data_IF_304618978631
#
_entry.id   IF_304618978631
#
_cell.length_a   1.000
_cell.length_b   1.000
_cell.length_c   1.000
_cell.angle_alpha   90.00
_cell.angle_beta   90.00
_cell.angle_gamma   90.00
#
_symmetry.space_group_name_H-M   'P 1'
#
loop_
_entity.id
_entity.type
_entity.pdbx_description
1 polymer ?
#
# COMPACT_ATOMS: atom_id res chain seq x y z
N UNK A 1 -37.49 33.81 -19.49
CA UNK A 1 -36.78 33.53 -18.54
C UNK A 1 -36.05 32.07 -17.90
N UNK A 2 -35.17 31.65 -18.55
CA UNK A 2 -34.76 30.27 -18.00
C UNK A 2 -34.30 30.16 -16.71
N UNK A 3 -34.96 29.54 -15.88
CA UNK A 3 -34.46 29.09 -14.28
C UNK A 3 -32.94 28.62 -14.09
N UNK A 4 -31.91 29.05 -13.92
CA UNK A 4 -30.64 28.41 -13.34
C UNK A 4 -30.84 28.08 -12.74
N UNK A 5 -30.68 26.45 -12.57
CA UNK A 5 -30.33 25.56 -11.93
C UNK A 5 -28.70 25.23 -11.24
N UNK A 6 -28.64 25.48 -9.91
CA UNK A 6 -27.33 25.80 -10.00
C UNK A 6 -26.75 24.77 -9.11
N UNK A 7 -26.25 23.59 -9.66
CA UNK A 7 -25.70 22.29 -8.86
C UNK A 7 -24.87 22.94 -7.88
N UNK A 8 -25.21 22.96 -6.92
CA UNK A 8 -24.28 22.83 -5.88
C UNK A 8 -23.45 21.68 -5.32
N UNK A 9 -21.99 21.66 -5.88
CA UNK A 9 -21.77 20.98 -5.45
C UNK A 9 -21.33 20.61 -4.23
N UNK A 10 -21.76 19.64 -3.59
CA UNK A 10 -20.95 18.99 -2.20
C UNK A 10 -19.70 18.65 -2.47
N UNK A 11 -18.93 20.03 -2.12
CA UNK A 11 -17.78 18.93 -2.17
C UNK A 11 -17.12 17.86 -1.04
N UNK A 12 -17.97 16.82 -1.25
CA UNK A 12 -17.88 15.63 0.32
C UNK A 12 -16.05 15.34 -0.60
N UNK A 13 -15.19 15.54 0.36
CA UNK A 13 -14.54 14.81 1.12
C UNK A 13 -13.99 13.33 0.25
N UNK A 14 -13.61 13.24 -1.21
CA UNK A 14 -12.54 12.01 -1.64
C UNK A 14 -11.53 12.67 -1.68
N UNK A 15 -10.94 12.62 -0.56
CA UNK A 15 -9.05 12.66 -0.75
C UNK A 15 -8.74 11.24 -0.02
N UNK A 16 -8.40 10.63 -0.35
CA UNK A 16 -7.67 9.06 -0.26
C UNK A 16 -8.45 7.97 -0.22
N UNK A 17 -8.81 7.47 -1.79
CA UNK A 17 -8.89 6.47 -1.83
C UNK A 17 -8.49 5.00 -2.12
N UNK A 18 -6.88 5.26 -2.25
CA UNK A 18 -6.19 4.24 -1.71
C UNK A 18 -6.02 3.76 -0.91
N UNK A 19 -6.48 4.14 0.31
CA UNK A 19 -6.14 3.35 1.90
C UNK A 19 -7.63 3.83 2.59
N UNK A 20 -9.09 3.61 2.60
CA UNK A 20 -9.91 3.61 2.98
C UNK A 20 -10.27 2.22 3.78
N UNK A 21 -9.52 2.14 5.13
CA UNK A 21 -10.46 1.03 5.71
C UNK A 21 -11.52 2.06 6.07
N UNK A 22 -12.87 1.68 5.20
CA UNK A 22 -13.78 2.52 5.74
C UNK A 22 -14.12 3.50 6.76
N UNK A 23 -14.05 4.80 6.41
CA UNK A 23 -14.76 5.46 8.05
C UNK A 23 -16.36 5.02 7.59
N UNK A 24 -16.44 4.54 8.85
CA UNK A 24 -18.28 3.98 8.75
C UNK A 24 -19.32 5.19 8.23
N UNK A 25 -18.93 4.94 6.67
CA UNK A 25 -20.26 5.63 6.13
C UNK A 25 -22.00 4.58 6.55
N UNK A 26 -23.06 5.27 6.77
CA UNK A 26 -24.03 4.38 7.08
C UNK A 26 -23.95 3.95 5.39
N UNK A 27 -24.61 2.95 5.44
CA UNK A 27 -25.23 1.88 3.86
C UNK A 27 -26.24 3.21 3.68
N UNK A 28 -25.65 3.62 2.69
CA UNK A 28 -27.20 4.66 1.83
C UNK A 28 -27.83 3.68 1.12
N UNK A 29 -29.09 3.88 0.64
CA UNK A 29 -29.57 3.08 -0.75
C UNK A 29 -29.61 3.80 -1.62
N UNK A 30 -29.19 2.73 -2.95
CA UNK A 30 -28.49 3.43 -4.09
C UNK A 30 -27.28 2.62 -4.45
N UNK A 31 -27.54 3.30 -6.16
CA UNK A 31 -25.79 2.56 -6.44
C UNK A 31 -24.88 4.00 -6.64
N UNK A 32 -23.84 3.09 -6.02
CA UNK A 32 -22.34 4.24 -6.30
C UNK A 32 -21.76 3.73 -7.33
N UNK A 33 -20.94 4.56 -7.36
CA UNK A 33 -19.90 4.47 -8.82
C UNK A 33 -18.88 5.46 -8.11
N UNK A 34 -17.08 4.79 -8.26
CA UNK A 34 -16.24 5.45 -7.69
C UNK A 34 -15.05 4.78 -8.30
N UNK A 35 -14.05 5.29 -8.34
CA UNK A 35 -12.88 5.22 -9.05
C UNK A 35 -11.56 5.48 -9.21
N UNK A 36 -10.41 4.77 -9.78
CA UNK A 36 -9.19 5.73 -9.16
C UNK A 36 -8.65 4.96 -10.39
N UNK A 37 -7.83 6.17 -11.05
CA UNK A 37 -7.01 5.89 -12.59
C UNK A 37 -5.57 6.61 -12.43
N UNK A 38 -4.74 5.67 -12.61
CA UNK A 38 -3.26 6.67 -13.04
C UNK A 38 -2.46 5.99 -14.08
N UNK A 39 -1.74 6.52 -15.01
CA UNK A 39 -0.56 6.07 -15.92
C UNK A 39 -0.26 6.99 -16.63
N UNK A 40 0.57 6.71 -17.54
CA UNK A 40 1.73 7.36 -18.23
C UNK A 40 2.10 7.13 -19.43
N UNK A 41 3.23 7.72 -19.86
CA UNK A 41 4.13 7.51 -21.16
C UNK A 41 5.41 8.45 -20.78
N UNK A 42 6.70 7.70 -20.64
CA UNK A 42 8.03 8.28 -20.20
C UNK A 42 8.96 7.55 -21.58
N UNK A 43 9.60 8.24 -21.80
CA UNK A 43 11.18 7.86 -22.79
C UNK A 43 12.08 8.09 -21.63
N UNK A 44 13.12 6.73 -21.50
CA UNK A 44 14.02 6.83 -21.03
C UNK A 44 15.81 6.86 -21.47
N UNK A 45 16.62 7.42 -21.36
CA UNK A 45 17.95 7.23 -22.00
C UNK A 45 18.14 6.05 -21.37
N UNK A 46 18.58 4.98 -20.20
CA UNK A 46 18.98 3.83 -20.21
C UNK A 46 17.90 2.51 -19.53
N UNK A 47 17.08 2.31 -20.44
CA UNK A 47 16.16 1.07 -20.26
C UNK A 47 16.67 0.09 -19.07
N UNK A 48 17.88 0.11 -18.96
CA UNK A 48 18.19 -1.24 -17.75
C UNK A 48 18.51 -1.16 -16.32
N UNK A 49 18.27 -0.04 -15.60
CA UNK A 49 17.60 0.70 -14.59
C UNK A 49 15.98 -0.04 -14.37
N UNK A 50 15.63 -0.70 -15.06
CA UNK A 50 14.52 -1.25 -14.83
C UNK A 50 14.65 -3.18 -14.77
N UNK A 51 15.72 -3.55 -14.99
CA UNK A 51 15.79 -4.92 -15.35
C UNK A 51 15.46 -5.96 -13.93
N UNK A 52 14.52 -5.64 -13.17
CA UNK A 52 13.58 -6.24 -12.35
C UNK A 52 11.73 -5.28 -12.80
N UNK A 53 11.66 -4.38 -13.95
CA UNK A 53 10.52 -3.91 -14.11
C UNK A 53 9.84 -5.20 -14.55
N UNK A 54 9.28 -5.73 -13.93
CA UNK A 54 8.02 -6.18 -14.20
C UNK A 54 7.51 -6.12 -15.68
N UNK A 55 6.59 -7.22 -16.78
CA UNK A 55 6.15 -6.76 -18.12
C UNK A 55 4.77 -5.48 -17.75
N UNK A 56 4.06 -5.15 -16.85
CA UNK A 56 3.42 -4.24 -16.64
C UNK A 56 3.81 -2.66 -16.40
N UNK A 57 5.47 -3.15 -16.57
CA UNK A 57 5.89 -1.51 -16.61
C UNK A 57 6.37 -0.52 -18.09
N UNK A 58 5.85 -1.75 -18.41
CA UNK A 58 5.96 -2.16 -20.14
C UNK A 58 4.98 -0.24 -21.11
N UNK A 59 5.12 0.48 -20.42
CA UNK A 59 4.82 2.18 -21.04
C UNK A 59 6.01 2.98 -21.14
N UNK A 60 7.33 2.91 -21.22
CA UNK A 60 8.68 3.64 -21.60
C UNK A 60 8.61 4.23 -20.58
N UNK A 61 8.43 3.94 -18.74
CA UNK A 61 8.53 4.81 -18.16
C UNK A 61 9.55 4.16 -17.45
N UNK A 62 10.90 4.65 -16.97
CA UNK A 62 12.02 3.53 -16.51
C UNK A 62 11.01 3.72 -14.84
N UNK A 63 11.06 2.17 -13.96
CA UNK A 63 10.57 2.57 -12.92
C UNK A 63 11.87 2.37 -11.87
N UNK A 64 12.04 3.28 -11.34
CA UNK A 64 13.76 3.53 -10.57
C UNK A 64 12.97 2.55 -8.70
N UNK A 65 13.42 1.42 -8.92
CA UNK A 65 13.53 -0.03 -7.57
C UNK A 65 14.76 0.48 -7.16
N UNK A 66 15.12 0.66 -5.98
CA UNK A 66 16.07 -0.02 -5.45
C UNK A 66 16.40 -1.11 -5.78
N UNK A 67 18.06 -2.00 -5.94
CA UNK A 67 17.84 -3.27 -6.03
C UNK A 67 18.29 -3.76 -4.59
N UNK A 68 16.99 -4.98 -4.57
CA UNK A 68 16.62 -5.80 -3.13
C UNK A 68 15.80 -4.77 -2.31
N UNK A 69 15.46 -3.95 -3.02
CA UNK A 69 14.02 -3.24 -2.13
C UNK A 69 12.84 -4.27 -2.23
N UNK A 70 12.31 -4.50 -1.43
CA UNK A 70 11.00 -5.72 -1.47
C UNK A 70 9.58 -5.23 -1.19
N UNK A 71 9.79 -3.48 -1.10
CA UNK A 71 8.13 -3.31 -0.34
C UNK A 71 7.57 -2.61 -1.56
N UNK A 72 8.21 -1.78 -2.38
CA UNK A 72 7.52 -1.09 -3.14
C UNK A 72 7.77 -0.46 -4.30
N UNK A 73 7.94 -0.74 -6.15
CA UNK A 73 8.42 -0.08 -7.07
C UNK A 73 8.95 1.56 -6.80
N UNK A 74 7.94 2.18 -5.80
CA UNK A 74 7.77 3.56 -5.67
C UNK A 74 8.42 3.88 -4.62
N UNK A 75 9.09 3.01 -3.47
CA UNK A 75 10.05 3.42 -2.37
C UNK A 75 11.07 4.73 -1.89
N UNK A 76 11.61 5.18 -3.28
CA UNK A 76 12.04 6.03 -3.62
C UNK A 76 11.47 7.56 -4.30
N UNK A 77 10.16 7.10 -4.07
CA UNK A 77 9.04 8.42 -4.56
C UNK A 77 8.51 7.88 -5.81
N UNK A 78 7.04 7.96 -5.83
CA UNK A 78 6.25 7.53 -6.98
C UNK A 78 6.21 8.55 -8.02
N UNK A 79 6.17 9.82 -7.52
CA UNK A 79 5.98 10.66 -9.15
C UNK A 79 7.51 10.19 -10.25
N UNK A 80 6.95 10.27 -11.79
CA UNK A 80 7.42 9.89 -12.41
C UNK A 80 7.65 8.37 -12.84
N UNK A 81 7.49 7.83 -11.90
CA UNK A 81 8.20 5.83 -11.32
C UNK A 81 6.60 5.00 -11.34
N UNK A 82 5.59 5.70 -11.92
CA UNK A 82 4.18 4.85 -11.67
C UNK A 82 3.77 4.12 -12.74
N UNK A 83 3.36 2.90 -12.68
CA UNK A 83 2.57 2.55 -13.89
C UNK A 83 0.90 2.32 -14.10
N UNK A 84 0.36 2.13 -15.12
CA UNK A 84 -0.68 2.24 -15.51
C UNK A 84 -1.62 1.04 -14.43
N UNK A 85 -2.61 2.10 -13.94
CA UNK A 85 -3.31 1.49 -12.91
C UNK A 85 -5.19 1.70 -13.02
N UNK A 86 -5.99 1.19 -12.83
CA UNK A 86 -7.54 1.33 -12.79
C UNK A 86 -8.20 0.48 -11.44
N UNK A 87 -9.00 1.19 -10.60
CA UNK A 87 -9.77 0.52 -10.22
C UNK A 87 -10.73 1.07 -10.06
N UNK A 88 -12.20 0.42 -10.71
CA UNK A 88 -13.91 0.57 -10.66
C UNK A 88 -14.40 -0.21 -9.08
N UNK A 89 -15.06 0.64 -8.97
CA UNK A 89 -15.78 0.40 -7.29
C UNK A 89 -17.02 0.68 -7.17
N UNK A 90 -17.84 -0.80 -7.43
CA UNK A 90 -19.24 -0.50 -7.51
C UNK A 90 -19.53 -0.83 -6.18
N UNK A 91 -20.82 0.53 -5.83
CA UNK A 91 -21.59 0.14 -4.30
C UNK A 91 -23.07 -0.11 -4.29
N UNK A 92 -24.00 -0.97 -4.19
CA UNK A 92 -25.40 -1.18 -4.02
C UNK A 92 -25.94 -1.35 -3.27
N UNK A 93 -26.61 -0.42 -2.16
CA UNK A 93 -26.97 -0.32 -1.05
C UNK A 93 -28.59 -0.63 -1.08
N UNK A 94 -29.46 -1.73 0.15
CA UNK A 94 -30.15 -1.78 -0.06
C UNK A 94 -31.02 -1.51 1.28
N UNK A 95 -31.98 -1.00 1.50
CA UNK A 95 -32.78 -0.99 2.80
C UNK A 95 -33.93 -1.88 3.09
N UNK A 96 -33.84 -2.60 3.74
CA UNK A 96 -35.14 -3.53 4.29
C UNK A 96 -35.66 -2.86 5.52
N UNK A 97 -37.28 -4.19 5.40
CA UNK A 97 -37.78 -3.67 6.80
C UNK A 97 -36.87 -4.00 8.37
N UNK A 98 -37.10 -3.00 9.40
CA UNK A 98 -36.40 -3.19 10.49
C UNK A 98 -35.12 -2.31 10.74
N UNK A 99 -34.64 -1.25 10.50
CA UNK A 99 -33.75 -0.27 10.47
C UNK A 99 -32.37 -1.38 9.99
N UNK A 100 -32.16 -2.36 9.13
CA UNK A 100 -30.65 -2.88 8.92
C UNK A 100 -31.23 -2.81 7.67
N UNK A 101 -29.59 -1.85 7.28
CA UNK A 101 -28.75 -1.64 5.69
C UNK A 101 -28.25 -2.61 5.08
N UNK A 102 -28.49 -2.71 4.07
CA UNK A 102 -27.31 -3.79 3.51
C UNK A 102 -26.84 -3.26 2.25
N UNK A 103 -25.69 -3.22 1.95
CA UNK A 103 -24.63 -3.31 0.78
C UNK A 103 -23.64 -4.48 0.33
N UNK A 104 -23.95 -4.44 -1.23
CA UNK A 104 -22.98 -5.09 -1.51
C UNK A 104 -21.80 -4.36 -2.81
N UNK A 105 -20.59 -4.81 -2.51
CA UNK A 105 -19.46 -3.93 -2.80
C UNK A 105 -18.15 -4.66 -3.76
N UNK A 106 -18.01 -4.57 -4.97
CA UNK A 106 -17.47 -5.07 -6.16
C UNK A 106 -16.25 -4.10 -6.37
N UNK A 107 -14.64 -4.36 -6.33
CA UNK A 107 -13.81 -3.52 -6.87
C UNK A 107 -13.39 -4.58 -8.03
N UNK A 108 -12.80 -3.59 -9.33
CA UNK A 108 -12.85 -4.32 -10.68
C UNK A 108 -11.61 -3.70 -10.48
N UNK A 109 -10.14 -4.12 -10.61
CA UNK A 109 -8.98 -3.62 -11.08
C UNK A 109 -8.52 -4.13 -12.37
N UNK A 110 -7.84 -3.02 -13.08
CA UNK A 110 -7.03 -4.01 -14.32
C UNK A 110 -5.59 -2.77 -13.98
N UNK A 111 -4.40 -3.52 -14.28
CA UNK A 111 -2.96 -3.03 -14.25
C UNK A 111 -2.39 -3.90 -15.45
N UNK A 112 -1.76 -5.27 -15.23
CA UNK A 112 -1.73 -5.98 -16.80
C UNK A 112 -3.14 -6.48 -16.83
N UNK A 113 -3.75 -7.54 -15.77
CA UNK A 113 -4.90 -8.05 -16.36
C UNK A 113 -6.24 -7.20 -15.87
N UNK A 114 -7.59 -7.68 -15.80
CA UNK A 114 -8.71 -7.06 -15.28
C UNK A 114 -8.85 -8.43 -14.33
N UNK A 115 -9.08 -8.03 -13.00
CA UNK A 115 -8.65 -8.51 -11.77
C UNK A 115 -10.06 -8.29 -11.06
N UNK A 116 -11.26 -9.16 -10.48
CA UNK A 116 -11.57 -8.58 -9.32
C UNK A 116 -11.29 -8.58 -7.97
N UNK A 117 -10.70 -7.74 -7.65
CA UNK A 117 -10.24 -7.64 -6.31
C UNK A 117 -10.97 -7.37 -5.21
N UNK A 118 -12.06 -7.14 -5.09
CA UNK A 118 -12.77 -7.33 -3.83
C UNK A 118 -14.32 -7.73 -4.49
N UNK A 119 -15.24 -8.21 -3.88
CA UNK A 119 -16.33 -8.69 -3.52
C UNK A 119 -17.20 -9.37 -2.52
N UNK A 120 -17.75 -8.38 -1.90
CA UNK A 120 -18.38 -8.55 -0.72
C UNK A 120 -19.87 -7.99 -0.51
N UNK A 121 -20.31 -8.38 0.65
CA UNK A 121 -21.61 -7.83 1.11
C UNK A 121 -21.83 -7.62 2.71
N UNK A 122 -21.66 -6.50 3.43
CA UNK A 122 -22.08 -5.91 4.53
C UNK A 122 -23.68 -5.57 5.08
N UNK A 123 -23.44 -5.81 6.40
CA UNK A 123 -25.35 -5.21 6.93
C UNK A 123 -24.91 -4.26 8.38
N UNK A 124 -25.01 -3.11 8.30
CA UNK A 124 -25.55 -2.91 9.14
C UNK A 124 -26.45 -3.00 10.34
N UNK A 125 -26.43 -1.86 11.27
CA UNK A 125 -27.88 -2.05 11.85
C UNK A 125 -28.35 -3.14 12.90
N UNK A 126 -27.41 -4.48 12.72
CA UNK A 126 -27.48 -5.40 13.56
C UNK A 126 -27.81 -5.73 14.88
N UNK A 127 -27.29 -4.78 15.17
CA UNK A 127 -26.89 -4.53 16.90
C UNK A 127 -28.23 -2.71 17.07
N UNK A 128 -28.82 -2.83 17.63
CA UNK A 128 -29.43 -1.37 17.96
C UNK A 128 -28.91 -0.62 18.62
N UNK A 129 -27.90 -0.96 20.14
CA UNK A 129 -27.00 -0.40 20.66
C UNK A 129 -25.76 -0.29 19.98
N UNK A 130 -25.28 -0.60 19.06
CA UNK A 130 -24.35 -0.14 17.98
C UNK A 130 -24.38 0.01 16.69
N UNK A 131 -25.11 0.67 16.39
CA UNK A 131 -25.18 1.05 15.03
C UNK A 131 -24.16 1.24 14.32
N UNK A 132 -22.86 1.35 14.56
CA UNK A 132 -21.29 1.67 13.93
C UNK A 132 -21.32 0.46 13.18
N UNK A 133 -21.51 -0.84 14.23
CA UNK A 133 -21.05 -2.31 14.00
C UNK A 133 -21.52 -2.86 12.93
N UNK A 134 -20.35 -3.21 11.82
CA UNK A 134 -21.17 -3.32 10.45
C UNK A 134 -20.61 -4.91 9.95
N UNK A 135 -21.17 -6.02 9.88
CA UNK A 135 -20.85 -7.21 9.70
C UNK A 135 -20.52 -7.63 8.23
N UNK A 136 -19.42 -8.31 7.27
CA UNK A 136 -19.06 -7.92 6.38
C UNK A 136 -18.92 -9.95 6.55
N UNK A 137 -19.11 -10.48 4.59
CA UNK A 137 -18.54 -11.60 4.12
C UNK A 137 -17.88 -11.43 2.83
N UNK A 138 -17.32 -12.13 2.29
CA UNK A 138 -16.47 -12.24 0.94
C UNK A 138 -15.32 -11.77 0.75
N UNK A 139 -14.62 -11.84 -0.46
CA UNK A 139 -13.48 -11.06 -0.92
C UNK A 139 -13.20 -9.63 -0.78
N UNK A 140 -12.35 -9.19 0.18
CA UNK A 140 -12.03 -7.66 0.50
C UNK A 140 -10.72 -7.80 1.11
N UNK A 141 -10.36 -5.81 0.79
CA UNK A 141 -8.62 -5.57 1.13
C UNK A 141 -9.44 -5.27 2.90
N UNK A 142 -8.12 -5.79 3.67
CA UNK A 142 -9.30 -5.65 4.99
C UNK A 142 -7.77 -5.40 5.75
N UNK A 143 -7.90 -4.54 6.39
CA UNK A 143 -6.65 -4.29 7.86
C UNK A 143 -5.51 -3.48 7.11
N UNK A 144 -5.55 -2.57 6.42
CA UNK A 144 -4.69 -2.25 5.49
C UNK A 144 -4.48 -0.70 6.05
N UNK A 145 -2.81 -0.87 6.05
CA UNK A 145 -2.54 0.65 6.67
C UNK A 145 -1.51 0.99 5.26
N UNK A 146 -1.53 2.24 4.56
CA UNK A 146 -0.96 2.98 3.66
C UNK A 146 0.10 4.27 3.16
N UNK A 147 1.12 3.84 3.04
CA UNK A 147 1.73 5.08 2.88
C UNK A 147 1.51 6.13 1.38
N UNK A 148 1.46 6.78 1.61
CA UNK A 148 1.23 8.29 0.51
C UNK A 148 2.07 8.29 -0.50
N UNK A 149 3.59 8.77 -0.17
CA UNK A 149 4.60 8.79 -1.47
C UNK A 149 5.40 7.92 -2.12
N UNK A 150 4.95 6.59 -1.16
CA UNK A 150 5.97 5.80 -2.00
C UNK A 150 5.32 4.26 -2.04
N UNK A 151 3.68 4.59 -1.80
CA UNK A 151 2.75 3.70 -2.36
C UNK A 151 2.89 2.50 -2.45
N UNK A 152 3.41 2.34 -0.92
CA UNK A 152 3.78 0.86 0.34
C UNK A 152 2.05 0.62 0.68
N UNK A 153 2.09 -0.74 1.07
CA UNK A 153 0.88 -1.35 1.95
C UNK A 153 2.27 -1.23 3.28
N UNK A 154 1.99 -0.63 4.21
CA UNK A 154 2.73 -1.19 5.50
C UNK A 154 2.05 -2.29 7.02
N UNK A 155 0.83 -2.15 6.30
CA UNK A 155 -0.08 -3.43 7.40
C UNK A 155 -1.27 -4.10 6.06
N UNK A 156 -1.51 -5.27 5.53
CA UNK A 156 -2.96 -6.07 5.00
C UNK A 156 -2.77 -7.56 5.84
N UNK A 157 -4.66 -7.75 5.54
CA UNK A 157 -4.85 -9.11 5.68
C UNK A 157 -5.94 -9.14 4.76
N UNK A 158 -5.59 -9.07 3.60
CA UNK A 158 -6.51 -8.97 2.55
C UNK A 158 -6.83 -10.37 2.55
N UNK A 159 -7.98 -11.16 1.74
CA UNK A 159 -8.53 -11.47 1.50
C UNK A 159 -9.84 -12.40 1.14
N UNK A 160 -10.40 -13.44 1.19
CA UNK A 160 -11.78 -13.90 1.17
C UNK A 160 -12.09 -14.18 2.63
N UNK A 161 -12.73 -13.89 3.11
CA UNK A 161 -13.50 -13.72 4.27
C UNK A 161 -14.66 -13.13 5.45
N UNK A 162 -14.59 -13.16 6.43
CA UNK A 162 -16.16 -12.79 7.22
C UNK A 162 -15.57 -12.16 8.64
N UNK A 163 -15.96 -11.03 8.84
CA UNK A 163 -15.86 -10.30 10.34
C UNK A 163 -17.27 -9.23 10.65
N UNK A 164 -16.53 -8.65 11.67
CA UNK A 164 -17.09 -7.46 12.06
C UNK A 164 -16.25 -6.25 12.35
N UNK A 165 -16.83 -5.14 12.00
CA UNK A 165 -16.01 -3.79 12.05
C UNK A 165 -16.63 -2.84 13.06
N UNK A 166 -15.78 -2.15 13.47
CA UNK A 166 -16.32 -0.97 14.01
C UNK A 166 -17.39 -0.99 15.43
N UNK A 167 -17.27 -1.56 15.89
CA UNK A 167 -18.15 -1.75 17.47
C UNK A 167 -17.38 -1.05 18.48
N UNK A 168 -18.26 -0.13 18.41
CA UNK A 168 -18.26 1.08 19.68
C UNK A 168 -18.38 0.11 21.31
N UNK A 169 -17.00 0.43 21.80
CA UNK A 169 -16.72 -0.05 23.04
C UNK A 169 -16.51 0.59 24.11
N UNK A 170 -16.47 1.94 23.50
CA UNK A 170 -16.45 3.45 24.67
C UNK A 170 -15.16 3.82 24.44
N UNK A 171 -13.95 2.61 24.61
CA UNK A 171 -12.53 3.60 24.07
C UNK A 171 -11.84 3.81 23.00
N UNK A 172 -12.80 3.12 21.98
CA UNK A 172 -12.70 3.07 20.58
C UNK A 172 -13.24 2.52 19.77
N UNK A 173 -13.39 2.24 18.28
CA UNK A 173 -13.90 1.33 17.49
C UNK A 173 -12.98 -0.47 17.30
N UNK A 174 -13.74 -1.09 17.83
CA UNK A 174 -13.22 -2.65 17.69
C UNK A 174 -13.72 -3.57 16.39
N UNK A 175 -12.89 -3.88 15.96
CA UNK A 175 -12.77 -4.72 14.60
C UNK A 175 -12.18 -5.86 14.82
N UNK A 176 -12.66 -7.21 14.13
CA UNK A 176 -12.40 -8.49 14.26
C UNK A 176 -12.70 -8.76 12.74
N UNK A 177 -11.82 -9.85 12.30
CA UNK A 177 -12.03 -10.55 10.70
C UNK A 177 -11.20 -12.09 10.69
N UNK A 178 -12.18 -12.81 10.21
CA UNK A 178 -11.00 -13.72 9.50
C UNK A 178 -10.56 -13.74 8.13
N UNK A 179 -9.79 -13.71 7.48
CA UNK A 179 -9.47 -13.86 5.93
C UNK A 179 -8.46 -15.06 5.47
N UNK A 180 -8.25 -15.37 4.67
CA UNK A 180 -7.80 -16.36 3.61
C UNK A 180 -7.03 -15.47 2.29
N UNK A 181 -5.96 -15.68 1.78
CA UNK A 181 -5.14 -15.38 0.89
C UNK A 181 -5.55 -16.26 -0.15
N UNK A 182 -6.34 -15.64 -1.58
CA UNK A 182 -6.87 -16.21 -2.65
C UNK A 182 -6.06 -15.85 -3.86
N UNK A 183 -4.47 -15.37 -3.74
CA UNK A 183 -3.97 -15.46 -5.13
C UNK A 183 -3.55 -16.71 -6.07
N UNK A 184 -4.12 -17.76 -5.61
CA UNK A 184 -4.31 -18.70 -6.43
C UNK A 184 -5.53 -19.30 -6.27
N UNK A 185 -6.73 -19.22 -6.90
CA UNK A 185 -7.91 -19.78 -7.16
C UNK A 185 -7.64 -20.87 -7.49
N UNK A 186 -7.16 -21.34 -8.19
CA UNK A 186 -6.90 -22.69 -9.21
C UNK A 186 -6.36 -23.98 -8.21
N UNK A 187 -5.49 -23.68 -7.59
CA UNK A 187 -4.74 -24.45 -6.40
C UNK A 187 -4.64 -24.38 -4.98
N UNK A 188 -5.90 -25.52 -4.47
CA UNK A 188 -6.57 -25.43 -3.44
C UNK A 188 -5.43 -26.28 -2.46
N UNK A 189 -4.14 -26.59 -3.01
CA UNK A 189 -2.88 -27.29 -2.80
C UNK A 189 -1.63 -26.98 -2.61
N UNK A 190 -1.53 -25.48 -2.89
CA UNK A 190 -0.75 -24.91 -2.54
C UNK A 190 -1.28 -23.95 -0.90
N UNK A 191 -0.93 -24.22 0.47
CA UNK A 191 -1.47 -23.94 1.45
C UNK A 191 -1.68 -22.21 1.59
N UNK A 192 -2.62 -21.94 1.62
CA UNK A 192 -3.19 -20.49 2.24
C UNK A 192 -2.96 -20.46 3.69
N UNK A 193 -2.13 -19.16 4.21
CA UNK A 193 -2.71 -18.73 5.06
C UNK A 193 -3.87 -18.37 5.72
N UNK A 194 -4.59 -18.43 6.44
CA UNK A 194 -5.73 -18.10 7.22
C UNK A 194 -5.47 -17.29 8.79
N UNK A 195 -5.96 -15.73 8.61
CA UNK A 195 -5.27 -15.11 9.31
C UNK A 195 -6.32 -14.34 9.90
N UNK A 196 -6.17 -14.18 11.48
CA UNK A 196 -7.89 -13.17 12.14
C UNK A 196 -6.59 -12.17 12.55
N UNK A 197 -7.70 -11.00 12.24
CA UNK A 197 -6.70 -9.84 12.25
C UNK A 197 -7.74 -9.10 13.23
N UNK A 198 -7.51 -8.41 14.47
CA UNK A 198 -8.22 -7.43 14.89
C UNK A 198 -7.69 -5.77 15.20
N UNK A 199 -8.43 -5.23 15.39
CA UNK A 199 -7.79 -3.89 15.94
C UNK A 199 -8.90 -2.60 16.55
N UNK A 200 -8.26 -2.32 17.28
CA UNK A 200 -8.75 -1.42 17.96
C UNK A 200 -8.33 0.32 18.04
N UNK A 201 -9.32 1.14 17.09
CA UNK A 201 -9.35 2.09 16.53
C UNK A 201 -9.71 3.59 16.39
N UNK A 202 -9.19 4.65 16.49
CA UNK A 202 -9.72 5.90 16.91
C UNK A 202 -9.95 6.15 18.72
N UNK A 203 -8.93 5.57 19.29
CA UNK A 203 -8.69 5.48 20.89
C UNK A 203 -8.06 7.49 21.10
N UNK A 204 -8.95 8.15 21.45
CA UNK A 204 -8.61 9.39 21.49
C UNK A 204 -7.10 9.46 22.79
N UNK A 205 -6.16 9.83 22.75
CA UNK A 205 -5.51 10.48 23.64
C UNK A 205 -5.33 12.07 23.85
N UNK A 206 -4.68 12.34 24.88
CA UNK A 206 -4.47 13.64 24.96
C UNK A 206 -3.76 14.94 23.59
N UNK A 207 -4.41 16.07 23.23
CA UNK A 207 -4.13 16.98 22.32
C UNK A 207 -4.00 16.18 21.55
N UNK A 208 -5.86 15.74 20.87
CA UNK A 208 -6.27 15.21 20.04
C UNK A 208 -5.77 14.49 18.89
N UNK A 209 -4.30 13.57 19.23
CA UNK A 209 -3.68 12.06 18.98
C UNK A 209 -5.12 11.24 18.86
N UNK A 210 -5.06 10.29 17.88
CA UNK A 210 -5.15 9.42 17.63
C UNK A 210 -4.52 8.42 17.70
N UNK A 211 -5.49 7.26 18.34
CA UNK A 211 -3.99 5.55 18.57
C UNK A 211 -5.06 4.94 17.77
N UNK A 212 -4.54 3.66 16.92
CA UNK A 212 -5.08 2.60 16.57
C UNK A 212 -3.99 1.26 16.81
N UNK A 213 -4.55 0.43 16.94
CA UNK A 213 -3.93 -0.53 17.58
C UNK A 213 -4.38 -2.15 16.70
N UNK A 214 -3.33 -2.84 16.51
CA UNK A 214 -3.66 -4.09 15.30
C UNK A 214 -2.97 -5.22 16.07
N UNK A 215 -3.67 -6.17 16.31
CA UNK A 215 -3.00 -7.43 16.71
C UNK A 215 -3.33 -8.65 15.81
N UNK A 216 -2.40 -9.25 14.88
CA UNK A 216 -2.74 -10.03 13.55
C UNK A 216 -2.23 -11.57 13.81
N UNK A 217 -2.99 -12.83 13.80
CA UNK A 217 -2.22 -13.84 13.95
C UNK A 217 -2.76 -14.81 12.36
N UNK A 218 -2.01 -15.44 12.13
CA UNK A 218 -2.42 -16.17 10.67
C UNK A 218 -1.45 -17.67 10.90
N UNK A 219 -1.87 -18.66 10.64
CA UNK A 219 -1.77 -20.40 10.68
C UNK A 219 -1.93 -20.79 8.82
N UNK A 220 -1.36 -21.61 8.73
CA UNK A 220 -1.24 -22.48 7.46
C UNK A 220 -1.94 -23.36 7.65
N UNK A 221 -3.04 -23.77 6.62
CA UNK A 221 -4.48 -24.55 6.62
C UNK A 221 -3.79 -25.56 5.26
N UNK A 222 -2.98 -25.49 4.85
CA UNK A 222 -2.90 -26.21 3.52
C UNK A 222 -2.63 -27.85 3.88
N UNK A 223 -2.62 -28.71 3.12
CA UNK A 223 -2.41 -30.16 3.19
C UNK A 223 -0.80 -29.96 3.19
N UNK A 224 -0.31 -30.91 4.17
CA UNK A 224 0.83 -31.21 4.83
C UNK A 224 1.74 -32.00 3.94
N UNK A 225 1.59 -31.74 2.35
CA UNK A 225 2.41 -32.98 1.52
C UNK A 225 2.01 -31.86 0.06
N UNK A 226 3.33 -31.85 -0.28
CA UNK A 226 3.98 -32.40 -1.29
C UNK A 226 4.78 -33.09 -1.62
N UNK A 227 4.04 -33.76 -2.64
CA UNK A 227 5.71 -35.21 -3.18
C UNK A 227 6.74 -35.32 -2.53
N UNK A 228 7.40 -34.31 -2.87
CA UNK A 228 8.80 -33.93 -2.43
C UNK A 228 9.29 -33.75 -1.06
N UNK A 229 8.56 -34.66 0.25
CA UNK A 229 9.38 -34.90 1.49
C UNK A 229 9.78 -33.09 2.29
N UNK A 230 8.92 -32.22 1.32
CA UNK A 230 9.01 -30.96 2.43
C UNK A 230 7.65 -30.94 3.05
N UNK A 231 7.69 -30.88 4.53
CA UNK A 231 6.23 -30.55 5.61
C UNK A 231 5.96 -29.05 5.12
N UNK A 232 5.42 -28.66 4.39
CA UNK A 232 4.59 -27.68 3.41
C UNK A 232 4.75 -26.82 5.23
N UNK A 233 4.18 -27.53 6.22
CA UNK A 233 3.77 -26.63 7.51
C UNK A 233 4.98 -26.18 8.60
N UNK A 234 6.18 -26.92 7.81
CA UNK A 234 7.84 -26.25 8.85
C UNK A 234 7.83 -25.40 7.75
N UNK A 235 7.84 -25.06 6.13
CA UNK A 235 7.77 -24.03 5.71
C UNK A 235 7.12 -22.96 6.30
N UNK A 236 6.27 -23.35 6.24
CA UNK A 236 4.79 -21.83 6.97
C UNK A 236 4.64 -21.93 7.89
N UNK A 237 5.82 -21.35 9.34
CA UNK A 237 5.31 -21.47 10.56
C UNK A 237 4.38 -20.59 11.15
N UNK A 238 3.45 -20.59 11.75
CA UNK A 238 2.34 -19.85 12.39
C UNK A 238 3.09 -18.57 12.18
N UNK A 239 2.50 -17.31 12.66
CA UNK A 239 2.89 -15.79 12.07
C UNK A 239 2.11 -15.23 13.15
N UNK A 240 2.59 -13.73 13.52
CA UNK A 240 1.96 -12.59 14.21
C UNK A 240 2.81 -11.34 13.78
N UNK A 241 1.91 -10.40 13.86
CA UNK A 241 2.02 -8.91 13.75
C UNK A 241 1.22 -8.04 15.14
N UNK A 242 1.73 -7.73 15.59
CA UNK A 242 1.81 -6.30 15.97
C UNK A 242 1.79 -5.03 15.57
N UNK A 243 0.74 -4.03 15.56
CA UNK A 243 1.06 -2.98 15.43
C UNK A 243 0.36 -1.35 15.90
N UNK A 244 0.78 -0.26 15.36
CA UNK A 244 0.42 0.70 16.26
C UNK A 244 -0.03 1.89 14.91
N UNK A 245 -0.26 2.52 15.13
CA UNK A 245 -0.75 3.91 14.46
C UNK A 245 -0.88 4.85 15.10
N UNK A 246 -0.46 5.87 15.42
CA UNK A 246 -0.51 7.17 15.72
C UNK A 246 -0.36 8.45 14.63
N UNK A 247 -1.54 9.06 14.91
CA UNK A 247 -2.54 10.17 13.89
C UNK A 247 -2.57 11.50 14.65
N UNK A 248 -2.18 12.67 13.90
CA UNK A 248 -2.81 13.70 14.55
C UNK A 248 -2.76 14.99 13.33
N UNK A 249 -3.95 15.88 13.29
CA UNK A 249 -4.30 16.77 12.74
C UNK A 249 -5.60 16.78 11.94
N UNK A 250 -5.47 17.11 10.60
CA UNK A 250 -6.63 17.11 9.67
C UNK A 250 -5.93 16.79 8.20
N UNK A 251 -7.49 17.12 7.17
CA UNK A 251 -6.48 16.68 5.63
C UNK A 251 -5.70 17.68 5.10
N UNK A 252 -5.53 18.66 5.73
CA UNK A 252 -4.53 20.33 5.47
C UNK A 252 -3.18 19.89 5.93
N UNK A 253 -3.06 19.17 7.38
CA UNK A 253 -2.03 19.30 8.07
C UNK A 253 -2.22 18.20 9.14
N UNK A 254 -1.60 17.09 8.80
CA UNK A 254 -1.47 15.79 9.36
C UNK A 254 0.26 15.38 9.35
N UNK A 255 0.30 14.58 10.93
CA UNK A 255 1.05 13.51 11.11
C UNK A 255 0.33 12.34 11.25
N UNK A 256 1.31 11.24 10.38
CA UNK A 256 1.08 9.76 10.84
C UNK A 256 2.51 8.89 10.84
N UNK A 257 2.24 8.11 12.48
CA UNK A 257 3.33 7.23 13.16
C UNK A 257 3.13 6.36 13.22
N UNK A 258 3.60 5.08 12.29
CA UNK A 258 3.52 3.55 12.32
C UNK A 258 4.04 2.79 12.92
N UNK A 259 4.11 1.81 13.64
CA UNK A 259 5.47 1.08 14.11
C UNK A 259 4.65 -0.71 13.72
N UNK A 260 4.98 -1.16 12.99
CA UNK A 260 4.70 -2.88 13.49
C UNK A 260 5.82 -3.74 14.03
N UNK A 261 5.68 -5.04 14.52
CA UNK A 261 6.64 -5.64 14.64
C UNK A 261 5.97 -7.16 13.84
N UNK A 262 6.41 -7.79 13.17
CA UNK A 262 6.07 -8.62 12.70
C UNK A 262 6.80 -10.28 12.52
N UNK A 263 6.34 -11.64 13.21
CA UNK A 263 6.89 -12.66 13.09
C UNK A 263 6.31 -13.72 12.50
N UNK A 264 7.43 -14.63 11.15
CA UNK A 264 7.53 -15.05 10.32
C UNK A 264 6.14 -14.26 9.32
N UNK A 265 6.10 -13.70 9.06
CA UNK A 265 5.75 -12.60 7.71
C UNK A 265 6.27 -11.18 7.80
N UNK A 266 5.66 -10.39 6.77
CA UNK A 266 6.15 -9.12 6.42
C UNK A 266 5.30 -8.02 6.66
N UNK A 267 4.72 -7.28 5.63
CA UNK A 267 3.35 -6.24 5.68
C UNK A 267 2.21 -7.77 5.49
N UNK A 268 2.25 -8.18 5.03
CA UNK A 268 0.92 -8.89 4.73
C UNK A 268 0.74 -10.33 5.29
N UNK A 269 -0.28 -10.61 6.51
CA UNK A 269 -0.46 -12.10 7.47
C UNK A 269 -0.84 -12.78 6.55
N UNK A 270 -1.62 -12.31 5.37
CA UNK A 270 -2.41 -13.76 4.57
C UNK A 270 -0.93 -14.05 3.37
N UNK A 271 -0.10 -13.08 3.25
CA UNK A 271 0.45 -13.40 1.83
C UNK A 271 1.73 -14.26 1.63
N UNK A 272 1.99 -15.85 1.65
CA UNK A 272 2.84 -16.39 1.98
C UNK A 272 4.72 -16.19 0.50
N UNK A 273 3.98 -15.68 -0.12
CA UNK A 273 4.86 -15.55 -1.28
C UNK A 273 5.83 -14.74 -1.64
N UNK A 274 6.04 -13.34 -0.50
CA UNK A 274 6.72 -12.76 -0.56
C UNK A 274 8.16 -13.37 0.52
N UNK A 275 8.89 -13.37 0.11
CA UNK A 275 10.16 -13.66 1.37
C UNK A 275 10.02 -12.75 2.57
N UNK A 276 9.23 -14.12 3.77
CA UNK A 276 8.89 -13.77 4.61
C UNK A 276 10.07 -13.95 5.77
N UNK A 277 10.59 -12.87 6.24
CA UNK A 277 11.66 -12.74 7.49
C UNK A 277 11.62 -13.87 8.87
N UNK A 278 12.37 -14.58 9.74
CA UNK A 278 11.75 -14.70 10.75
C UNK A 278 11.01 -13.31 11.85
N UNK A 279 11.87 -12.47 11.76
CA UNK A 279 10.94 -11.35 12.49
C UNK A 279 11.41 -9.96 11.24
N UNK A 280 10.19 -9.01 11.65
CA UNK A 280 10.72 -7.71 10.85
C UNK A 280 10.29 -6.60 12.02
N UNK A 281 10.44 -5.77 11.86
CA UNK A 281 10.50 -3.79 12.68
C UNK A 281 10.49 -3.04 11.74
N UNK A 282 9.31 -2.38 11.02
CA UNK A 282 8.96 -1.50 10.77
C UNK A 282 8.43 -0.59 11.13
N UNK A 283 9.14 1.31 11.14
CA UNK A 283 8.22 2.21 11.19
C UNK A 283 8.65 3.18 10.43
N UNK A 284 7.59 3.80 9.88
CA UNK A 284 6.70 4.98 9.26
C UNK A 284 6.76 5.89 9.64
N UNK A 285 6.65 7.48 9.08
CA UNK A 285 6.65 8.53 9.25
C UNK A 285 6.38 9.51 8.13
N UNK A 286 5.02 9.82 8.04
CA UNK A 286 4.18 10.09 6.90
C UNK A 286 3.46 11.72 7.05
N UNK A 287 3.29 12.97 6.45
CA UNK A 287 2.71 13.61 6.75
C UNK A 287 2.36 14.95 5.65
N UNK A 288 1.47 15.79 5.77
CA UNK A 288 1.19 17.16 4.84
C UNK A 288 1.17 18.29 5.52
N UNK A 289 1.79 19.35 5.04
CA UNK A 289 1.43 20.25 5.53
C UNK A 289 1.43 20.97 4.99
N UNK A 290 0.53 22.40 5.13
CA UNK A 290 0.39 23.40 4.39
C UNK A 290 1.28 24.76 5.29
N UNK A 291 2.16 25.05 4.29
CA UNK A 291 2.76 26.16 4.69
C UNK A 291 2.63 27.71 4.13
N UNK A 292 1.57 27.33 3.50
CA UNK A 292 0.76 28.79 2.69
C UNK A 292 -0.12 28.12 2.13
N UNK A 293 -1.15 29.10 1.69
CA UNK A 293 -2.28 28.47 0.83
C UNK A 293 -1.72 27.86 -0.48
N UNK A 294 -0.89 28.71 -1.09
CA UNK A 294 -0.15 27.45 -2.67
C UNK A 294 0.88 26.93 -2.20
N UNK A 295 1.44 26.69 -0.95
CA UNK A 295 3.16 26.09 -1.02
C UNK A 295 2.70 25.09 -0.09
N UNK A 296 2.98 23.84 -0.31
CA UNK A 296 2.65 22.68 0.54
C UNK A 296 4.01 21.29 0.76
N UNK A 297 3.96 21.07 1.24
CA UNK A 297 5.31 19.79 1.24
C UNK A 297 4.35 18.58 2.12
N UNK A 298 4.55 17.66 1.41
CA UNK A 298 4.26 15.89 1.61
C UNK A 298 5.70 15.00 2.01
N UNK A 299 5.93 14.47 2.85
CA UNK A 299 7.14 13.97 3.77
C UNK A 299 6.65 12.27 3.63
N UNK A 300 7.63 11.35 3.96
CA UNK A 300 7.86 10.15 4.16
C UNK A 300 9.14 9.64 4.88
N UNK A 301 9.75 9.26 5.68
CA UNK A 301 10.54 8.29 6.48
C UNK A 301 9.72 7.14 6.27
N UNK A 302 10.70 6.10 6.05
CA UNK A 302 10.30 4.59 5.95
C UNK A 302 11.94 4.00 6.54
N UNK A 303 11.46 3.10 7.65
CA UNK A 303 13.00 2.51 8.40
C UNK A 303 12.15 1.28 8.21
N UNK A 304 12.87 0.29 7.86
CA UNK A 304 12.66 -1.58 8.02
C UNK A 304 13.98 -1.97 8.58
N UNK A 305 13.57 -3.26 9.62
CA UNK A 305 14.77 -4.46 10.12
C UNK A 305 14.06 -5.58 9.76
N UNK A 306 14.84 -6.20 9.01
CA UNK A 306 14.55 -8.12 8.71
C UNK A 306 15.77 -8.88 9.07
N UNK A 307 15.21 -9.66 10.11
CA UNK A 307 16.34 -10.99 10.05
C UNK A 307 15.19 -12.23 9.59
N UNK A 308 16.48 -12.98 9.21
CA UNK A 308 16.71 -14.38 8.50
C UNK A 308 17.16 -15.72 9.58
N UNK A 309 16.28 -16.04 10.07
CA UNK A 309 17.49 -17.24 11.07
C UNK A 309 17.70 -18.58 9.83
N UNK A 310 17.98 -19.50 10.12
CA UNK A 310 18.03 -20.70 8.99
C UNK A 310 17.27 -21.31 8.43
N UNK A 311 15.90 -21.68 9.77
CA UNK A 311 14.77 -21.70 8.63
C UNK A 311 14.18 -20.70 7.41
N UNK A 312 14.13 -19.57 7.86
CA UNK A 312 13.44 -18.47 7.22
C UNK A 312 14.84 -18.57 5.82
N UNK A 313 15.98 -18.55 6.10
CA UNK A 313 16.47 -18.78 4.81
C UNK A 313 16.65 -19.47 3.81
N UNK A 314 16.42 -21.27 4.63
CA UNK A 314 16.06 -22.34 3.80
C UNK A 314 15.08 -22.22 3.37
N UNK A 315 13.67 -21.36 3.28
CA UNK A 315 12.61 -21.12 3.16
C UNK A 315 12.24 -20.49 1.99
N UNK A 316 13.36 -19.29 1.86
CA UNK A 316 13.64 -18.47 1.32
C UNK A 316 14.30 -18.36 0.06
N UNK A 317 14.80 -19.55 0.17
CA UNK A 317 16.30 -19.97 -0.71
C UNK A 317 17.46 -18.89 -0.71
N UNK A 318 17.94 -17.95 0.53
CA UNK A 318 17.91 -17.29 0.19
C UNK A 318 19.91 -16.82 1.51
N UNK A 319 20.40 -16.71 1.12
CA UNK A 319 21.94 -16.30 2.36
C UNK A 319 21.92 -15.39 3.09
N UNK A 320 20.80 -14.45 3.01
CA UNK A 320 20.89 -13.20 3.81
C UNK A 320 20.58 -13.45 4.95
N UNK A 321 21.23 -12.79 5.93
CA UNK A 321 20.64 -12.91 7.25
C UNK A 321 20.35 -11.61 7.82
N UNK A 322 20.59 -10.30 7.52
CA UNK A 322 19.63 -9.10 7.47
C UNK A 322 19.17 -8.09 6.83
N UNK A 323 18.33 -7.70 6.61
CA UNK A 323 18.25 -6.23 5.40
C UNK A 323 17.79 -5.31 6.42
N UNK A 324 18.43 -3.93 6.27
CA UNK A 324 17.89 -2.79 7.37
C UNK A 324 17.73 -1.87 6.03
N UNK A 325 16.18 -1.87 5.60
CA UNK A 325 15.82 -0.54 5.38
C UNK A 325 15.46 0.55 5.41
N UNK A 326 16.25 1.68 4.63
CA UNK A 326 15.60 3.12 4.96
C UNK A 326 15.43 3.93 3.68
N UNK A 327 14.33 4.79 3.96
CA UNK A 327 13.85 5.28 2.53
C UNK A 327 13.28 6.72 3.27
N UNK A 328 13.40 7.70 2.56
CA UNK A 328 12.87 9.35 2.62
C UNK A 328 12.53 10.20 1.42
N UNK A 329 11.31 9.96 1.35
CA UNK A 329 10.54 11.24 0.44
C UNK A 329 10.08 12.48 0.69
N UNK A 330 10.75 13.70 -0.16
CA UNK A 330 10.05 14.93 0.14
C UNK A 330 9.33 15.35 -1.32
N UNK A 331 8.15 15.82 -0.60
CA UNK A 331 7.29 16.24 -2.14
C UNK A 331 7.17 17.63 -1.91
N UNK A 332 7.35 18.81 -2.69
CA UNK A 332 7.40 20.19 -2.61
C UNK A 332 6.25 20.53 -3.77
N UNK A 333 5.06 21.58 -3.20
CA UNK A 333 3.93 21.37 -4.07
C UNK A 333 3.96 23.10 -4.45
N UNK A 334 4.56 23.70 -5.14
CA UNK A 334 3.90 24.93 -5.75
C UNK A 334 2.69 25.43 -6.31
N UNK A 335 1.51 25.63 -5.82
CA UNK A 335 0.35 25.99 -6.98
C UNK A 335 0.76 27.69 -7.48
N UNK A 336 1.00 27.42 -8.93
CA UNK A 336 0.83 28.61 -9.50
C UNK A 336 -0.48 29.97 -9.23
N UNK A 337 -1.79 29.06 -9.52
CA UNK A 337 -2.78 29.32 -9.82
C UNK A 337 -4.11 28.14 -9.52
N UNK A 338 -5.18 28.34 -10.17
CA UNK A 338 -6.18 27.16 -9.44
C UNK A 338 -6.13 26.06 -10.39
N UNK A 339 -5.16 25.82 -11.99
CA UNK A 339 -5.14 25.06 -12.99
C UNK A 339 -3.64 24.65 -13.06
N UNK A 340 -3.05 24.99 -12.59
CA UNK A 340 -1.56 24.78 -12.45
C UNK A 340 -0.26 24.90 -11.44
N UNK A 341 0.48 23.21 -11.19
CA UNK A 341 1.41 23.72 -10.08
C UNK A 341 2.78 23.37 -10.65
N UNK A 342 3.88 23.89 -9.77
CA UNK A 342 5.20 23.24 -10.14
C UNK A 342 5.41 21.66 -8.73
N UNK A 343 5.72 20.65 -8.87
CA UNK A 343 6.35 19.89 -8.15
C UNK A 343 7.44 19.36 -8.08
N UNK A 344 8.57 18.80 -6.86
CA UNK A 344 9.39 18.96 -6.47
C UNK A 344 9.74 17.49 -5.77
N UNK A 345 9.97 16.49 -6.42
CA UNK A 345 9.72 15.07 -5.06
C UNK A 345 11.20 14.61 -5.35
N UNK A 346 11.86 14.58 -4.26
CA UNK A 346 12.97 13.85 -4.24
C UNK A 346 13.00 12.83 -2.80
N UNK A 347 13.84 11.73 -3.82
CA UNK A 347 13.80 10.58 -2.52
C UNK A 347 14.95 9.78 -2.61
N UNK A 348 15.44 9.51 -1.54
CA UNK A 348 16.69 8.59 -1.33
C UNK A 348 16.04 7.51 -0.66
N UNK A 349 17.01 6.15 -0.71
CA UNK A 349 16.69 4.91 -0.49
C UNK A 349 17.90 4.36 -0.24
N UNK A 350 18.05 3.08 0.98
CA UNK A 350 19.48 2.46 0.98
C UNK A 350 18.58 1.47 1.50
N UNK A 351 19.65 -0.12 1.62
CA UNK A 351 19.27 -1.05 1.88
C UNK A 351 20.45 -1.73 2.79
N UNK A 352 20.76 -2.11 3.51
CA UNK A 352 21.97 -2.88 3.70
C UNK A 352 21.94 -4.40 4.48
N UNK A 353 22.24 -5.18 3.34
CA UNK A 353 22.47 -6.72 3.41
C UNK A 353 23.70 -7.02 4.50
N UNK A 354 23.01 -8.12 5.33
CA UNK A 354 24.78 -9.22 5.63
C UNK A 354 23.97 -10.60 5.25
N UNK A 355 24.95 -11.30 5.23
CA UNK A 355 24.38 -12.40 4.41
C UNK A 355 25.61 -13.67 5.49
N UNK A 356 25.44 -15.29 5.39
CA UNK A 356 26.06 -16.22 6.27
C UNK A 356 27.89 -16.01 5.81
N UNK A 357 28.08 -15.59 4.22
CA UNK A 357 29.30 -15.17 3.98
C UNK A 357 29.44 -13.83 3.88
N UNK A 358 30.43 -13.17 4.92
CA UNK A 358 30.61 -11.69 5.08
C UNK A 358 30.82 -10.98 3.58
N UNK A 359 31.47 -11.95 3.23
CA UNK A 359 32.17 -11.17 1.56
C UNK A 359 30.87 -10.67 0.71
N UNK A 360 29.70 -11.21 1.00
CA UNK A 360 28.50 -10.75 0.22
C UNK A 360 27.64 -10.03 0.70
N UNK A 361 28.24 -9.44 2.17
CA UNK A 361 27.57 -7.95 2.68
C UNK A 361 27.67 -6.97 1.55
N UNK A 362 26.44 -6.18 2.24
CA UNK A 362 26.85 -4.70 1.02
C UNK A 362 25.63 -3.68 1.02
N UNK A 363 25.79 -2.93 0.36
CA UNK A 363 24.86 -1.22 0.62
C UNK A 363 24.54 -1.09 -0.44
N UNK A 364 23.40 -1.60 -1.22
CA UNK A 364 22.46 -1.05 -2.51
C UNK A 364 21.77 0.29 -1.77
N UNK A 365 22.50 1.66 -2.55
CA UNK A 365 21.38 2.77 -2.42
C UNK A 365 21.20 3.25 -3.38
N UNK A 366 20.39 4.29 -3.40
CA UNK A 366 19.60 5.20 -4.54
C UNK A 366 19.45 6.75 -4.53
N UNK A 367 19.38 7.48 -5.42
CA UNK A 367 18.41 8.82 -5.08
C UNK A 367 17.56 8.84 -6.53
N UNK A 368 16.66 9.83 -6.28
CA UNK A 368 15.71 10.03 -7.47
C UNK A 368 15.14 11.48 -6.85
N UNK A 369 15.60 12.54 -8.26
CA UNK A 369 14.76 13.49 -8.51
C UNK A 369 13.72 14.11 -9.25
N UNK A 370 12.49 14.03 -9.23
CA UNK A 370 11.77 14.59 -10.31
C UNK A 370 11.05 16.07 -10.13
N UNK A 371 11.23 16.31 -11.11
CA UNK A 371 9.99 17.88 -11.39
C UNK A 371 9.40 18.01 -12.28
N UNK A 372 7.90 18.39 -11.67
CA UNK A 372 7.17 18.36 -13.00
C UNK A 372 6.17 19.54 -12.84
N UNK A 373 5.64 19.70 -13.96
CA UNK A 373 4.57 20.91 -14.29
C UNK A 373 3.15 20.30 -14.43
N UNK A 374 2.19 20.51 -13.54
CA UNK A 374 0.86 19.95 -13.37
C UNK A 374 0.04 20.71 -13.88
N UNK A 375 -0.89 20.24 -14.53
CA UNK A 375 -2.35 20.92 -14.81
C UNK A 375 -3.23 20.43 -13.97
N UNK A 376 -4.39 20.80 -13.63
CA UNK A 376 -5.18 19.92 -12.02
C UNK A 376 -6.72 20.73 -12.87
N UNK A 377 -7.24 19.59 -11.72
CA UNK A 377 -8.87 20.76 -11.59
C UNK A 377 -9.46 21.97 -10.81
N UNK A 378 -8.11 21.65 -9.71
CA UNK A 378 -8.30 22.72 -8.70
C UNK A 378 -6.91 23.13 -7.97
N UNK A 379 -6.53 23.52 -7.15
CA UNK A 379 -5.45 23.82 -6.22
C UNK A 379 -5.03 23.05 -4.81
N UNK A 380 -5.85 22.55 -4.56
CA UNK A 380 -5.62 21.17 -3.49
C UNK A 380 -4.40 20.62 -3.82
N UNK A 381 -3.88 19.99 -3.08
CA UNK A 381 -2.78 18.88 -2.88
C UNK A 381 -3.65 17.60 -2.89
N UNK A 382 -4.89 17.61 -3.04
CA UNK A 382 -5.59 16.45 -3.55
C UNK A 382 -6.53 16.31 -4.63
N UNK A 383 -6.38 17.68 -5.10
CA UNK A 383 -7.27 18.07 -6.20
C UNK A 383 -7.11 16.79 -7.24
N UNK A 384 -7.83 16.32 -8.20
CA UNK A 384 -7.82 15.28 -9.38
C UNK A 384 -8.78 15.68 -10.41
N UNK A 385 -9.23 15.56 -11.42
CA UNK A 385 -8.04 14.70 -12.75
C UNK A 385 -6.59 15.92 -12.00
N UNK A 386 -5.46 15.36 -12.33
CA UNK A 386 -4.04 16.05 -12.38
C UNK A 386 -3.27 15.42 -13.83
N UNK A 387 -3.00 16.18 -14.80
CA UNK A 387 -1.72 15.92 -15.50
C UNK A 387 -0.78 16.29 -15.13
N UNK A 388 0.78 15.62 -15.23
CA UNK A 388 2.09 15.68 -14.94
C UNK A 388 2.81 15.40 -15.97
N UNK A 389 3.85 16.51 -16.29
CA UNK A 389 4.54 16.24 -17.21
C UNK A 389 6.39 16.63 -16.55
N UNK A 390 6.81 15.87 -16.84
CA UNK A 390 7.94 15.53 -15.83
C UNK A 390 8.87 15.03 -16.25
N UNK A 391 10.10 15.95 -15.65
CA UNK A 391 11.57 15.06 -16.07
C UNK A 391 12.05 14.35 -14.63
N UNK A 392 12.78 13.13 -14.28
CA UNK A 392 12.97 12.26 -13.33
C UNK A 392 14.33 12.16 -13.91
N UNK A 393 15.34 12.32 -12.83
CA UNK A 393 16.85 11.77 -12.73
C UNK A 393 17.04 10.88 -11.20
N UNK A 394 17.73 9.56 -11.56
CA UNK A 394 17.58 8.42 -11.09
C UNK A 394 19.70 8.14 -11.07
N UNK A 395 19.69 7.55 -9.77
CA UNK A 395 21.10 7.07 -9.69
C UNK A 395 20.81 5.84 -8.92
N UNK A 396 21.68 5.01 -9.05
CA UNK A 396 21.52 3.49 -8.01
C UNK A 396 22.85 2.66 -7.99
N UNK A 397 23.15 2.94 -6.86
CA UNK A 397 24.80 1.86 -6.69
C UNK A 397 24.53 0.47 -5.81
N UNK A 398 24.79 -0.34 -6.79
CA UNK A 398 24.69 -1.69 -6.30
C UNK A 398 25.91 -2.58 -5.91
N UNK A 399 25.74 -2.78 -4.54
CA UNK A 399 27.43 -3.42 -3.65
C UNK A 399 27.27 -4.81 -3.62
N UNK A 400 25.75 -5.48 -3.58
CA UNK A 400 25.25 -6.83 -3.16
C UNK A 400 24.37 -7.39 -3.77
N UNK A 401 24.35 -8.82 -4.52
CA UNK A 401 23.18 -9.23 -4.54
C UNK A 401 22.54 -10.83 -3.57
N UNK A 402 23.06 -10.57 -2.56
CA UNK A 402 22.30 -11.54 -1.69
C UNK A 402 21.10 -11.61 -1.51
N UNK A 403 20.22 -10.93 -1.79
CA UNK A 403 18.48 -11.07 -1.85
C UNK A 403 18.13 -11.87 -2.79
N UNK A 404 18.71 -12.46 -3.78
CA UNK A 404 18.52 -12.62 -5.31
C UNK A 404 18.82 -14.42 -5.20
N UNK A 405 17.23 -14.61 -5.47
CA UNK A 405 17.33 -16.11 -5.78
C UNK A 405 17.85 -16.60 -7.07
N UNK A 406 18.43 -18.43 -7.12
CA UNK A 406 19.37 -18.30 -8.23
C UNK A 406 19.05 -18.55 -9.32
N UNK A 407 17.53 -18.38 -9.25
CA UNK A 407 16.64 -18.83 -10.38
C UNK A 407 16.35 -17.03 -11.22
N UNK A 408 16.61 -16.05 -10.19
CA UNK A 408 16.38 -14.93 -10.99
C UNK A 408 17.10 -14.55 -12.13
N UNK A 409 17.52 -15.02 -12.75
CA UNK A 409 18.78 -15.29 -13.72
C UNK A 409 18.69 -14.00 -14.46
N UNK A 410 18.47 -12.59 -13.81
CA UNK A 410 18.16 -11.46 -15.03
C UNK A 410 18.65 -10.12 -14.20
N UNK A 411 19.88 -9.74 -14.45
CA UNK A 411 20.79 -8.61 -15.51
C UNK A 411 20.29 -7.26 -14.44
N UNK A 412 20.52 -7.37 -12.87
CA UNK A 412 20.56 -6.31 -12.15
C UNK A 412 22.43 -6.08 -12.29
N UNK A 413 22.87 -5.23 -12.68
CA UNK A 413 24.38 -4.49 -13.10
C UNK A 413 24.71 -3.97 -11.73
N UNK A 414 25.80 -4.84 -10.99
CA UNK A 414 26.22 -4.15 -10.21
C UNK A 414 27.36 -2.87 -10.76
N UNK A 415 27.42 -2.54 -9.51
CA UNK A 415 27.65 -0.79 -9.22
C UNK A 415 26.90 0.27 -9.52
N UNK A 416 27.62 1.09 -10.10
CA UNK A 416 26.56 2.81 -10.08
C UNK A 416 26.47 2.57 -12.04
N UNK A 417 24.78 2.86 -11.63
CA UNK A 417 23.97 3.04 -12.58
C UNK A 417 23.09 4.78 -13.02
N UNK A 418 22.85 5.13 -14.02
CA UNK A 418 22.08 6.41 -13.78
C UNK A 418 21.03 6.45 -15.09
N UNK A 419 20.13 6.97 -14.90
CA UNK A 419 19.03 7.00 -15.74
C UNK A 419 18.17 8.33 -15.25
N UNK A 420 17.91 9.40 -16.96
CA UNK A 420 16.93 10.25 -17.24
C UNK A 420 15.68 9.73 -17.53
N UNK A 421 14.12 10.13 -17.59
CA UNK A 421 13.34 9.91 -17.73
C UNK A 421 12.86 11.17 -17.91
N UNK A 422 11.76 11.10 -19.33
CA UNK A 422 11.06 12.88 -19.32
C UNK A 422 9.51 11.70 -19.95
N UNK A 423 8.92 12.39 -19.60
CA UNK A 423 7.49 11.76 -19.14
C UNK A 423 6.14 12.81 -19.22
N UNK A 424 5.01 12.18 -19.57
CA UNK A 424 3.45 12.71 -18.81
C UNK A 424 2.78 11.63 -18.31
N UNK A 425 2.59 11.79 -17.13
CA UNK A 425 1.20 10.98 -16.22
C UNK A 425 0.28 11.39 -15.98
N UNK A 426 -0.92 10.88 -15.88
CA UNK A 426 -1.74 11.20 -15.64
C UNK A 426 -2.30 10.38 -13.80
N UNK A 427 -3.33 11.26 -12.79
CA UNK A 427 -4.02 10.56 -12.38
C UNK A 427 -5.36 11.25 -11.60
N UNK A 428 -6.29 9.93 -11.62
CA UNK A 428 -7.69 10.61 -11.70
C UNK A 428 -8.54 9.92 -10.21
N UNK A 429 -9.37 10.39 -9.63
CA UNK A 429 -9.96 9.50 -9.19
C UNK A 429 -11.80 10.40 -8.94
N UNK A 430 -12.69 9.79 -9.02
CA UNK A 430 -14.67 10.02 -9.08
C UNK A 430 -15.07 9.04 -7.90
#
# INVERSE_FOLDING_TARGET
MPKKTSFVFNSLTLGLLCSFSHASSVIEPGFEFHGYAKGGLGISNDPILNAEAYDWAANGMNIFRLAGNRYSDSSGGRMGNEANWLELHFNQGFTHDHDMAWGLNANIVYGDELALDELYTQADGVFTQHSNARFWAGKRYYARVETVLNDMQALSSDGLGFGMDDLDVGAGLFSIGVTRNLYNETNLESGDMVAVSSSLRKIVLPKQIELDVFANFGTFMGPAVSDDNSNARELNPNAYQLAFKLHRGDYFNNDEFFLRYSHNTSMSITRTWQQTPSYQIGAFYQGLKHITEDYRIAYIWSHENAHFDEAARKRNYTEQVDAHWNSLVLRNSLAWNQRTSTEIETGYEQVRFTATDPAQDGTNSGYKLTVSQNLHAGSGYWDRPVIRFFITYANMDVETLVYQHSNDGEQIKMGESEATTIGAQFEAWW
#
